data_IF_903152301883
#
_entry.id   IF_903152301883
#
_cell.length_a   1.000
_cell.length_b   1.000
_cell.length_c   1.000
_cell.angle_alpha   90.00
_cell.angle_beta   90.00
_cell.angle_gamma   90.00
#
_symmetry.space_group_name_H-M   'P 1'
#
loop_
_entity.id
_entity.type
_entity.pdbx_description
1 polymer ?
#
# COMPACT_ATOMS: atom_id res chain seq x y z
N UNK A 1 -1.53 1.42 -2.69
CA UNK A 1 -1.80 2.58 -3.67
C UNK A 1 -1.19 4.15 -3.17
N UNK A 2 -2.53 4.13 -2.04
CA UNK A 2 -2.41 6.05 -2.27
C UNK A 2 -1.38 6.01 -1.83
N UNK A 3 -0.40 5.85 -0.57
CA UNK A 3 1.28 5.99 -0.31
C UNK A 3 2.18 6.15 -1.41
N UNK A 4 1.80 5.28 -2.40
CA UNK A 4 2.79 5.46 -3.50
C UNK A 4 2.55 6.59 -4.27
N UNK A 5 1.69 6.78 -4.47
CA UNK A 5 1.32 8.34 -5.31
C UNK A 5 1.78 9.00 -4.67
N UNK A 6 1.47 9.50 -3.18
CA UNK A 6 1.81 10.22 -2.11
C UNK A 6 2.90 10.49 -2.65
N UNK A 7 3.76 10.02 -2.38
CA UNK A 7 5.41 9.79 -2.55
C UNK A 7 6.04 10.57 -4.25
N UNK A 8 5.73 9.43 -4.63
CA UNK A 8 6.07 9.41 -6.37
C UNK A 8 5.64 9.79 -7.09
N UNK A 9 4.29 10.00 -7.38
CA UNK A 9 3.61 10.78 -8.23
C UNK A 9 2.66 9.89 -9.07
N UNK A 10 1.64 10.03 -9.83
CA UNK A 10 1.04 9.57 -9.96
C UNK A 10 1.19 8.68 -11.83
N UNK A 11 0.67 7.56 -11.74
CA UNK A 11 0.98 7.08 -13.41
C UNK A 11 0.50 7.64 -14.61
N UNK A 12 1.61 7.89 -15.19
CA UNK A 12 1.32 8.39 -16.93
C UNK A 12 0.83 7.47 -18.07
N UNK A 13 1.83 5.89 -17.71
CA UNK A 13 1.45 4.87 -18.38
C UNK A 13 1.24 3.75 -17.14
N UNK A 14 0.33 3.39 -17.16
CA UNK A 14 -0.06 2.08 -16.27
C UNK A 14 -0.16 0.40 -17.57
N UNK A 15 0.51 -0.46 -16.95
CA UNK A 15 -0.10 -1.62 -17.52
C UNK A 15 -0.08 -2.73 -15.93
N UNK A 16 -1.33 -3.94 -16.27
CA UNK A 16 -1.55 -4.80 -14.94
C UNK A 16 -1.71 -5.97 -15.93
N UNK A 17 -1.39 -7.21 -14.71
CA UNK A 17 -1.91 -8.48 -14.75
C UNK A 17 -2.24 -8.45 -13.34
N UNK A 18 -4.22 -9.42 -13.27
CA UNK A 18 -4.19 -9.24 -12.10
C UNK A 18 -5.01 -10.90 -12.73
N UNK A 19 -4.37 -11.87 -11.05
CA UNK A 19 -4.77 -13.48 -11.59
C UNK A 19 -5.57 -13.28 -9.59
N UNK A 20 -6.66 -14.75 -9.95
CA UNK A 20 -7.12 -15.23 -8.77
C UNK A 20 -6.63 -16.69 -8.55
N UNK A 21 -5.49 -17.23 -8.09
CA UNK A 21 -4.81 -18.26 -7.51
C UNK A 21 -5.77 -18.81 -6.53
N UNK A 22 -6.30 -18.02 -5.35
CA UNK A 22 -6.91 -18.79 -4.31
C UNK A 22 -8.82 -18.56 -4.65
N UNK A 23 -9.60 -19.06 -5.37
CA UNK A 23 -10.76 -19.13 -5.57
C UNK A 23 -11.74 -18.88 -4.56
N UNK A 24 -11.24 -20.03 -3.23
CA UNK A 24 -12.40 -20.08 -2.97
C UNK A 24 -11.80 -19.19 -1.27
N UNK A 25 -12.78 -18.95 -0.71
CA UNK A 25 -12.00 -18.57 1.21
C UNK A 25 -12.42 -19.21 1.99
N UNK A 26 -11.75 -19.66 3.17
CA UNK A 26 -12.46 -19.91 4.49
C UNK A 26 -13.24 -18.12 4.95
N UNK A 27 -14.41 -18.03 5.34
CA UNK A 27 -14.83 -17.22 6.45
C UNK A 27 -14.90 -17.81 7.54
N UNK A 28 -14.45 -17.15 8.61
CA UNK A 28 -14.27 -17.28 10.21
C UNK A 28 -15.08 -16.28 11.15
N UNK A 29 -15.56 -16.80 12.01
CA UNK A 29 -16.61 -16.39 12.89
C UNK A 29 -15.15 -15.12 14.11
N UNK A 30 -15.31 -13.62 13.73
CA UNK A 30 -14.31 -13.12 14.49
C UNK A 30 -14.50 -13.17 16.10
N UNK A 31 -15.32 -13.54 16.72
CA UNK A 31 -15.40 -13.52 18.08
C UNK A 31 -14.89 -15.25 18.67
N UNK A 32 -14.76 -16.04 17.98
CA UNK A 32 -14.24 -17.31 18.41
C UNK A 32 -13.04 -18.00 17.48
N UNK A 33 -12.99 -17.23 16.46
CA UNK A 33 -11.93 -17.78 15.34
C UNK A 33 -12.63 -19.07 14.51
N UNK A 34 -13.73 -19.94 15.02
CA UNK A 34 -14.02 -20.77 14.50
C UNK A 34 -14.48 -20.53 12.64
N UNK A 35 -14.29 -21.19 11.77
CA UNK A 35 -15.04 -21.54 10.54
C UNK A 35 -16.49 -21.74 10.45
N UNK A 36 -16.95 -20.29 10.38
CA UNK A 36 -18.40 -20.40 9.78
C UNK A 36 -18.62 -21.02 8.43
N UNK A 37 -17.91 -20.81 7.10
CA UNK A 37 -18.30 -21.33 5.83
C UNK A 37 -16.96 -21.60 5.24
N UNK A 38 -16.61 -22.79 4.89
CA UNK A 38 -15.17 -23.34 4.13
C UNK A 38 -15.40 -22.83 3.35
N UNK A 39 -16.13 -22.58 2.44
CA UNK A 39 -15.98 -22.39 0.59
C UNK A 39 -16.67 -21.41 0.11
N UNK A 40 -16.42 -20.39 0.54
CA UNK A 40 -16.65 -19.13 -0.29
C UNK A 40 -16.05 -18.44 -1.20
N UNK A 41 -16.70 -18.41 -2.94
CA UNK A 41 -15.95 -18.10 -3.83
C UNK A 41 -15.58 -16.55 -3.61
N UNK A 42 -14.26 -16.66 -3.80
CA UNK A 42 -13.38 -15.39 -3.52
C UNK A 42 -13.39 -14.61 -5.29
N UNK A 43 -14.13 -13.39 -5.24
CA UNK A 43 -14.13 -12.66 -6.02
C UNK A 43 -13.02 -11.65 -6.46
N UNK A 44 -12.20 -10.95 -5.56
CA UNK A 44 -11.31 -10.28 -5.91
C UNK A 44 -9.99 -11.13 -6.54
N UNK A 45 -9.08 -10.31 -7.22
CA UNK A 45 -7.76 -10.91 -7.23
C UNK A 45 -6.98 -11.07 -6.12
N UNK A 46 -6.31 -12.19 -5.76
CA UNK A 46 -5.18 -11.74 -5.01
C UNK A 46 -3.76 -12.02 -5.67
N UNK A 47 -3.79 -11.94 -6.76
CA UNK A 47 -1.78 -11.44 -7.37
C UNK A 47 -1.81 -10.50 -8.35
N UNK A 48 -1.37 -9.66 -7.96
CA UNK A 48 -2.02 -8.20 -8.60
C UNK A 48 -0.57 -7.47 -8.70
N UNK A 49 0.17 -7.73 -10.00
CA UNK A 49 1.00 -6.67 -10.99
C UNK A 49 1.05 -5.81 -11.46
N UNK A 50 1.00 -4.17 -11.06
CA UNK A 50 1.48 -3.18 -12.01
C UNK A 50 2.70 -2.62 -12.28
N UNK A 51 2.72 -2.14 -13.35
CA UNK A 51 4.15 -1.37 -13.87
C UNK A 51 3.62 0.41 -14.87
N UNK A 52 4.59 0.75 -14.94
CA UNK A 52 4.25 1.93 -15.64
C UNK A 52 5.51 2.97 -15.64
N UNK A 53 5.09 3.96 -16.00
CA UNK A 53 5.79 5.09 -16.19
C UNK A 53 5.35 6.17 -15.36
N UNK A 54 5.76 7.01 -14.25
CA UNK A 54 5.30 8.07 -13.50
C UNK A 54 5.14 9.12 -14.63
N UNK A 55 4.34 10.07 -13.93
CA UNK A 55 4.55 11.66 -14.80
C UNK A 55 5.94 12.17 -14.23
N UNK A 56 7.02 11.76 -13.37
CA UNK A 56 8.10 12.40 -13.44
C UNK A 56 9.18 11.64 -14.66
N UNK A 57 8.86 10.53 -15.40
CA UNK A 57 9.22 9.70 -16.05
C UNK A 57 9.90 8.69 -15.46
N UNK A 58 9.73 8.40 -14.19
CA UNK A 58 10.65 7.01 -13.30
C UNK A 58 9.83 5.93 -13.96
N UNK A 59 10.33 5.26 -13.75
CA UNK A 59 10.03 3.90 -14.42
C UNK A 59 9.42 2.96 -12.59
N UNK A 60 7.80 2.62 -12.44
CA UNK A 60 7.50 2.01 -11.03
C UNK A 60 7.09 0.65 -11.60
N UNK A 61 6.98 -0.73 -10.77
CA UNK A 61 6.32 -1.38 -10.73
C UNK A 61 6.34 -1.63 -8.83
N UNK A 62 4.65 -2.46 -9.11
CA UNK A 62 3.98 -3.12 -7.41
C UNK A 62 3.35 -4.65 -7.99
N UNK A 63 3.88 -5.54 -7.30
CA UNK A 63 3.74 -6.48 -6.70
C UNK A 63 3.12 -6.83 -5.33
N UNK A 64 1.65 -7.35 -5.78
CA UNK A 64 1.03 -8.03 -4.41
C UNK A 64 0.80 -8.99 -4.76
N UNK A 65 0.61 -10.02 -3.32
CA UNK A 65 0.16 -11.39 -3.85
C UNK A 65 -0.43 -11.87 -2.25
N UNK A 66 -1.17 -12.74 -2.55
CA UNK A 66 -1.56 -13.62 -1.03
C UNK A 66 -1.22 -15.00 -1.56
N UNK A 67 -1.42 -15.66 0.09
CA UNK A 67 -0.40 -15.46 1.12
C UNK A 67 0.81 -14.76 1.17
N UNK A 68 1.32 -13.97 2.21
CA UNK A 68 2.41 -13.12 1.80
C UNK A 68 3.68 -14.20 1.98
N UNK A 69 4.77 -13.22 1.59
CA UNK A 69 5.94 -13.99 1.59
C UNK A 69 6.28 -15.10 2.86
N UNK A 70 6.77 -16.74 2.47
CA UNK A 70 7.36 -17.37 3.56
C UNK A 70 9.01 -17.02 3.94
N UNK A 71 9.59 -15.97 2.94
CA UNK A 71 10.91 -15.75 2.90
C UNK A 71 10.84 -13.75 2.92
N UNK A 72 11.61 -13.65 3.79
CA UNK A 72 11.94 -11.68 4.06
C UNK A 72 10.67 -10.93 4.55
N UNK A 73 10.93 -9.92 3.87
CA UNK A 73 9.99 -8.77 4.95
C UNK A 73 8.50 -9.32 3.78
N UNK A 74 6.96 -9.47 4.83
CA UNK A 74 5.96 -8.93 3.40
C UNK A 74 5.81 -7.90 2.70
N UNK A 75 6.33 -6.33 3.34
CA UNK A 75 6.70 -5.18 2.38
C UNK A 75 7.83 -5.12 2.73
N UNK A 76 8.28 -4.73 0.99
CA UNK A 76 9.47 -3.71 0.64
C UNK A 76 8.79 -3.42 -0.37
N UNK A 77 9.44 -1.71 0.25
CA UNK A 77 9.82 -0.84 -1.19
C UNK A 77 11.25 -0.25 -1.33
N UNK A 78 11.56 0.02 -2.24
CA UNK A 78 12.69 0.12 -3.37
C UNK A 78 12.69 1.46 -3.65
N UNK A 79 13.39 2.72 -3.79
CA UNK A 79 13.16 3.48 -4.85
C UNK A 79 14.92 3.43 -4.95
N UNK A 80 15.35 3.29 -6.41
CA UNK A 80 16.28 3.82 -7.05
C UNK A 80 16.82 5.02 -7.40
N UNK A 81 17.63 5.67 -7.47
CA UNK A 81 17.77 7.14 -8.26
C UNK A 81 19.15 7.28 -8.66
N UNK A 82 19.70 8.17 -9.23
CA UNK A 82 20.87 8.46 -9.92
C UNK A 82 22.03 8.84 -8.80
N UNK A 83 21.46 9.31 -7.51
CA UNK A 83 22.59 9.65 -6.09
C UNK A 83 22.28 8.62 -5.05
N UNK A 84 21.33 7.58 -5.49
CA UNK A 84 21.20 6.63 -4.70
C UNK A 84 19.94 5.42 -4.41
N UNK A 85 19.88 4.64 -3.00
CA UNK A 85 18.67 4.12 -2.94
C UNK A 85 18.33 3.93 -1.42
N UNK A 86 16.76 3.78 -1.48
CA UNK A 86 15.93 4.05 -0.35
C UNK A 86 15.47 3.00 -0.33
N UNK A 87 15.57 2.12 0.74
CA UNK A 87 14.90 0.73 0.96
C UNK A 87 13.82 1.05 2.38
N UNK A 88 12.39 1.01 2.00
CA UNK A 88 11.34 1.03 3.11
C UNK A 88 10.82 -1.13 3.60
N UNK A 89 11.64 -1.49 4.27
CA UNK A 89 10.67 -2.61 4.61
C UNK A 89 9.73 -2.88 6.26
N UNK A 90 8.49 -3.31 5.85
CA UNK A 90 8.15 -3.79 6.98
C UNK A 90 7.68 -5.30 7.44
N UNK A 91 7.68 -5.89 8.40
CA UNK A 91 7.71 -6.91 9.38
C UNK A 91 6.71 -7.55 9.41
N UNK A 92 5.84 -8.58 9.22
CA UNK A 92 4.35 -8.66 9.42
C UNK A 92 3.23 -8.01 8.89
N UNK A 93 2.34 -7.05 9.61
CA UNK A 93 1.10 -6.58 8.73
C UNK A 93 1.66 -5.42 7.92
N UNK A 94 0.78 -4.86 6.78
CA UNK A 94 0.93 -3.91 6.39
C UNK A 94 0.56 -2.74 6.74
N UNK A 95 0.01 -2.46 7.99
CA UNK A 95 -0.34 -1.24 9.00
C UNK A 95 1.10 -0.04 9.18
N UNK A 96 1.42 0.14 9.14
CA UNK A 96 2.58 1.46 9.22
C UNK A 96 1.98 1.74 10.46
N UNK A 97 3.31 1.43 11.98
CA UNK A 97 2.91 1.80 12.73
C UNK A 97 3.05 1.10 14.06
N UNK A 98 2.40 -0.53 13.55
CA UNK A 98 2.56 -1.71 14.64
C UNK A 98 3.55 -2.79 14.16
N UNK A 99 4.07 -2.48 12.84
CA UNK A 99 5.35 -3.94 12.64
C UNK A 99 6.83 -2.89 12.69
N UNK A 100 7.25 -3.98 12.79
CA UNK A 100 9.08 -3.41 12.87
C UNK A 100 9.20 -2.87 11.75
N UNK A 101 9.50 -1.91 11.20
CA UNK A 101 9.98 -0.87 9.92
C UNK A 101 11.31 -0.65 10.40
N UNK A 102 11.56 -0.49 9.11
CA UNK A 102 13.19 -0.07 8.67
C UNK A 102 13.29 0.70 7.77
N UNK A 103 14.07 2.10 7.53
CA UNK A 103 14.31 2.44 6.39
C UNK A 103 15.63 2.37 6.42
N UNK A 104 16.19 2.54 5.12
CA UNK A 104 17.58 2.06 4.55
C UNK A 104 18.01 2.98 3.78
N UNK A 105 18.80 3.58 3.73
CA UNK A 105 19.68 4.47 3.02
C UNK A 105 21.33 4.00 2.12
N UNK A 106 21.51 4.01 1.47
CA UNK A 106 22.63 3.87 0.47
C UNK A 106 22.62 4.66 -0.32
N UNK A 107 24.02 6.02 -0.40
CA UNK A 107 24.24 6.47 -1.27
C UNK A 107 25.22 6.37 -2.32
N UNK A 108 25.48 6.77 -3.80
CA UNK A 108 26.76 6.81 -4.40
C UNK A 108 27.69 7.26 -3.88
N UNK A 109 27.88 8.56 -3.03
CA UNK A 109 28.82 9.58 -2.84
C UNK A 109 29.76 8.63 -1.41
N UNK A 110 28.85 7.64 -0.95
CA UNK A 110 29.49 6.66 0.26
C UNK A 110 29.13 5.40 0.14
N UNK A 111 29.40 4.79 -0.81
CA UNK A 111 28.79 3.52 -1.54
C UNK A 111 28.92 2.47 -0.47
N UNK A 112 30.28 2.38 0.70
CA UNK A 112 30.43 1.73 1.36
C UNK A 112 29.78 1.54 2.79
N UNK A 113 28.52 2.53 3.07
CA UNK A 113 27.84 2.76 4.00
C UNK A 113 26.66 2.66 3.94
N UNK A 114 25.62 1.62 4.55
CA UNK A 114 24.15 1.89 4.70
C UNK A 114 23.86 2.20 5.65
N UNK A 115 22.76 3.58 6.00
CA UNK A 115 22.74 4.29 6.69
C UNK A 115 21.39 3.67 7.44
N UNK A 116 21.05 3.46 8.38
CA UNK A 116 19.83 3.13 8.86
C UNK A 116 19.19 4.52 9.42
N UNK A 117 17.59 4.81 8.76
CA UNK A 117 17.51 5.86 9.38
C UNK A 117 16.50 5.87 10.38
N UNK A 118 16.45 5.92 11.94
CA UNK A 118 15.61 6.55 13.18
C UNK A 118 14.45 7.34 12.78
N UNK A 119 13.35 7.15 12.60
CA UNK A 119 11.96 7.36 12.43
C UNK A 119 11.50 7.27 13.62
N UNK A 120 11.52 8.74 13.96
CA UNK A 120 10.12 9.01 15.38
C UNK A 120 9.07 9.88 15.31
N UNK A 121 7.93 9.88 15.59
CA UNK A 121 6.87 10.32 15.49
C UNK A 121 6.56 10.90 16.20
N UNK A 122 6.43 12.04 17.09
CA UNK A 122 6.30 12.92 18.24
C UNK A 122 4.79 12.45 18.24
N UNK A 123 3.85 11.63 19.56
CA UNK A 123 2.72 11.32 19.30
C UNK A 123 1.79 12.04 20.54
N UNK A 124 0.73 12.58 20.07
CA UNK A 124 -0.18 13.13 20.93
C UNK A 124 -0.60 12.43 22.28
N UNK A 125 -0.99 12.49 23.04
CA UNK A 125 -1.09 11.92 24.72
C UNK A 125 -2.60 11.19 24.08
N UNK A 126 -3.59 11.63 23.48
CA UNK A 126 -4.60 11.38 23.65
C UNK A 126 -4.49 10.52 22.14
N UNK A 127 -3.87 10.67 21.28
CA UNK A 127 -3.66 9.89 20.20
C UNK A 127 -3.07 8.59 20.91
N UNK A 128 -2.13 8.43 21.16
CA UNK A 128 -1.73 7.54 22.41
C UNK A 128 -2.64 6.27 23.15
N UNK A 129 -3.37 7.05 23.23
CA UNK A 129 -4.75 6.29 24.17
C UNK A 129 -5.57 5.50 23.29
N UNK A 130 -5.29 5.57 21.96
CA UNK A 130 -6.32 5.20 21.05
C UNK A 130 -5.66 3.55 20.77
N UNK A 131 -6.29 2.76 20.98
CA UNK A 131 -6.08 1.22 20.34
C UNK A 131 -5.62 1.26 19.01
N UNK A 132 -4.60 -0.05 19.37
CA UNK A 132 -4.44 0.00 17.53
C UNK A 132 -5.71 -0.88 16.92
N UNK A 133 -6.24 -0.40 15.48
CA UNK A 133 -5.28 0.18 14.49
C UNK A 133 -5.71 1.43 14.31
N UNK A 134 -6.83 2.12 15.56
CA UNK A 134 -7.36 3.47 15.47
C UNK A 134 -6.18 4.46 15.28
N UNK A 135 -5.34 4.34 15.72
CA UNK A 135 -4.26 5.40 15.72
C UNK A 135 -3.80 6.41 14.48
N UNK A 136 -3.80 5.81 13.88
CA UNK A 136 -3.34 6.27 12.33
C UNK A 136 -4.65 6.66 11.72
N UNK A 137 -5.81 6.59 12.02
CA UNK A 137 -7.23 7.31 11.19
C UNK A 137 -7.47 8.68 13.17
N UNK A 138 -6.60 8.33 14.20
CA UNK A 138 -6.50 9.29 14.75
C UNK A 138 -5.84 10.83 14.24
N UNK A 139 -4.79 10.61 14.02
CA UNK A 139 -3.61 11.47 13.49
C UNK A 139 -4.39 11.85 12.33
N UNK A 140 -5.20 11.40 11.27
CA UNK A 140 -6.04 12.07 10.27
C UNK A 140 -6.98 13.04 10.76
N UNK A 141 -7.59 11.98 11.98
CA UNK A 141 -8.60 13.86 12.38
C UNK A 141 -8.41 14.63 13.07
N UNK A 142 -7.02 14.96 13.79
CA UNK A 142 -6.14 15.74 13.95
C UNK A 142 -6.12 16.71 13.13
N UNK A 143 -5.17 16.06 12.49
CA UNK A 143 -5.13 16.55 11.16
C UNK A 143 -6.39 17.46 9.89
N UNK A 144 -7.28 16.88 10.32
CA UNK A 144 -8.76 17.30 9.35
C UNK A 144 -9.11 18.73 10.57
N UNK A 145 -8.98 18.29 11.86
CA UNK A 145 -9.76 19.27 12.69
C UNK A 145 -8.46 20.31 13.19
N UNK A 146 -7.59 20.39 12.88
CA UNK A 146 -6.28 21.38 12.92
C UNK A 146 -6.25 22.68 11.38
N UNK A 147 -7.13 21.98 10.25
CA UNK A 147 -6.98 22.52 9.03
C UNK A 147 -5.80 22.26 8.46
N UNK A 148 -4.98 21.05 8.59
CA UNK A 148 -3.77 20.52 7.74
C UNK A 148 -3.79 20.20 6.82
N UNK A 149 -2.24 20.59 6.45
CA UNK A 149 -2.15 20.10 4.94
C UNK A 149 -1.54 18.85 4.75
N UNK A 150 -2.29 18.46 3.94
CA UNK A 150 -1.58 16.46 3.69
C UNK A 150 -2.84 15.64 3.98
N UNK A 151 -4.26 16.56 4.19
CA UNK A 151 -5.45 15.21 4.41
C UNK A 151 -5.96 14.96 3.26
N UNK A 152 -6.25 14.07 2.48
CA UNK A 152 -6.48 13.96 1.75
C UNK A 152 -7.92 13.93 1.37
N UNK A 153 -8.62 14.62 0.58
CA UNK A 153 -9.95 15.03 0.41
C UNK A 153 -10.60 14.11 -0.93
N UNK A 154 -12.01 14.37 -0.92
CA UNK A 154 -12.90 13.64 -2.33
C UNK A 154 -12.16 13.44 -3.51
N UNK A 155 -11.27 14.49 -4.04
CA UNK A 155 -10.74 14.43 -4.84
C UNK A 155 -9.79 13.45 -4.98
N UNK A 156 -8.83 13.52 -4.44
CA UNK A 156 -7.66 12.64 -4.22
C UNK A 156 -8.69 11.27 -4.19
N UNK A 157 -9.23 10.82 -3.54
CA UNK A 157 -10.03 9.54 -3.36
C UNK A 157 -10.36 9.54 -4.83
N UNK A 158 -11.22 10.62 -5.86
CA UNK A 158 -11.74 10.11 -7.02
C UNK A 158 -10.29 9.59 -7.96
N UNK A 159 -9.31 10.26 -8.03
CA UNK A 159 -8.37 10.24 -8.72
C UNK A 159 -7.73 8.90 -8.36
N UNK A 160 -7.23 8.28 -7.40
CA UNK A 160 -7.31 6.95 -6.71
C UNK A 160 -8.28 5.65 -7.32
N UNK A 161 -9.26 6.15 -7.46
CA UNK A 161 -10.64 5.20 -8.10
C UNK A 161 -10.52 5.12 -9.62
N UNK A 162 -10.00 6.26 -10.31
CA UNK A 162 -9.57 6.39 -11.50
C UNK A 162 -8.35 5.59 -12.08
N UNK A 163 -7.50 5.48 -11.19
CA UNK A 163 -6.23 4.72 -11.54
C UNK A 163 -6.91 3.31 -11.26
N UNK A 164 -7.77 2.86 -10.26
CA UNK A 164 -7.64 1.19 -9.60
C UNK A 164 -8.62 0.80 -10.94
N UNK A 165 -9.54 1.64 -11.12
CA UNK A 165 -10.43 1.40 -12.52
C UNK A 165 -9.63 1.24 -13.58
N UNK A 166 -8.42 2.05 -14.05
CA UNK A 166 -7.38 2.05 -15.51
C UNK A 166 -6.82 0.69 -14.82
N UNK A 167 -6.26 -0.02 -14.30
CA UNK A 167 -5.80 -1.10 -13.61
C UNK A 167 -6.49 -2.47 -13.90
N UNK A 168 -7.31 -1.77 -13.41
CA UNK A 168 -8.73 -3.52 -14.04
C UNK A 168 -9.07 -3.83 -15.45
N UNK A 169 -9.12 -2.59 -16.05
CA UNK A 169 -9.22 -2.08 -17.74
C UNK A 169 -8.29 -2.86 -18.48
N UNK A 170 -7.19 -2.66 -18.05
CA UNK A 170 -5.59 -3.23 -18.64
C UNK A 170 -5.25 -4.45 -18.54
N UNK A 171 -5.81 -5.17 -17.19
CA UNK A 171 -5.69 -6.37 -16.62
C UNK A 171 -6.87 -7.32 -17.45
N UNK A 172 -7.81 -6.52 -18.26
CA UNK A 172 -8.85 -7.25 -18.94
C UNK A 172 -9.62 -7.87 -17.53
N UNK A 173 -9.74 -7.42 -16.57
CA UNK A 173 -10.75 -7.87 -15.16
C UNK A 173 -11.91 -7.83 -15.84
N UNK A 174 -12.83 -8.29 -15.50
CA UNK A 174 -14.67 -8.08 -15.07
C UNK A 174 -14.78 -7.13 -14.41
N UNK A 175 -13.90 -6.67 -13.10
CA UNK A 175 -14.32 -5.75 -12.74
C UNK A 175 -14.50 -4.50 -13.05
N UNK A 176 -13.76 -4.06 -14.19
CA UNK A 176 -13.97 -3.06 -15.00
C UNK A 176 -15.24 -2.20 -15.52
N UNK A 177 -16.06 -3.45 -15.83
CA UNK A 177 -17.66 -3.14 -16.13
C UNK A 177 -18.65 -2.60 -15.43
N UNK A 178 -18.19 -2.47 -14.28
CA UNK A 178 -19.04 -1.53 -12.90
C UNK A 178 -18.99 -0.23 -12.94
N UNK A 179 -17.90 0.64 -13.89
CA UNK A 179 -17.60 2.07 -14.02
C UNK A 179 -18.73 3.15 -15.02
N UNK A 180 -18.95 2.06 -16.13
CA UNK A 180 -19.96 2.32 -17.16
C UNK A 180 -21.44 2.70 -17.04
N UNK A 181 -21.73 2.70 -15.48
CA UNK A 181 -23.09 2.66 -15.74
C UNK A 181 -23.43 3.84 -14.60
N UNK A 182 -22.18 4.39 -14.25
CA UNK A 182 -22.38 5.57 -13.13
C UNK A 182 -21.99 6.97 -14.14
#
# INVERSE_FOLDING_TARGET
>A
MDSFLYVLGDFDQVKASLSKQYPVMKLFDLSNGQVTNPGVPRTAPDHIFVQGVLESGAIASINYHRPGTLLGKNFRWLISGTEGEIEFTLDGHLQIGHSEREIRIKTVHEPSEVRVVEWKRETPKHVESVPFPGQNTAFVWEAFASGGEGVADFEDGLRLHRLLDRIAREAGSPYAEYVEEM
#
